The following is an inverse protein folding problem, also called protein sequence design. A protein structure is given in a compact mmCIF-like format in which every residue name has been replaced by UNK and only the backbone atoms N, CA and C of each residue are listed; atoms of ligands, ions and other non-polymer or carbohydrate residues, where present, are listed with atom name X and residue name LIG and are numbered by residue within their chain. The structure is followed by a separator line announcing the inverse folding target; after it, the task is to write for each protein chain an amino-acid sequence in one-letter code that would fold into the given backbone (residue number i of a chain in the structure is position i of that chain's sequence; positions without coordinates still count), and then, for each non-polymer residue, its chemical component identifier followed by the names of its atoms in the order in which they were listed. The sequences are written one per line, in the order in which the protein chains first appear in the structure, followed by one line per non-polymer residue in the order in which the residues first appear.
data_IF_831064422205
#
_entry.id   IF_831064422205
#
_cell.length_a   1.000
_cell.length_b   1.000
_cell.length_c   1.000
_cell.angle_alpha   90.00
_cell.angle_beta   90.00
_cell.angle_gamma   90.00
#
_symmetry.space_group_name_H-M   'P 1'
#
loop_
_entity.id
_entity.type
_entity.pdbx_description
1 polymer ?
#
# COMPACT_ATOMS: atom_id res chain seq x y z
N UNK A 1 -8.26 15.19 -3.36
CA UNK A 1 -7.27 15.10 -2.36
C UNK A 1 -7.91 15.06 -0.95
N UNK A 2 -9.41 15.59 -0.70
CA UNK A 2 -10.32 15.70 0.73
C UNK A 2 -10.15 14.07 1.04
N UNK A 3 -10.94 13.18 -0.06
CA UNK A 3 -10.61 11.64 0.62
C UNK A 3 -9.80 11.29 0.99
N UNK A 4 -8.53 11.57 0.64
CA UNK A 4 -7.35 10.74 1.08
C UNK A 4 -7.33 11.52 2.77
N UNK A 5 -6.80 12.81 2.52
CA UNK A 5 -6.84 13.50 3.84
C UNK A 5 -7.75 12.61 4.80
N UNK A 6 -9.01 12.43 4.62
CA UNK A 6 -10.06 11.90 5.55
C UNK A 6 -10.14 10.58 6.19
N UNK A 7 -9.32 9.72 4.96
CA UNK A 7 -9.74 7.93 4.86
C UNK A 7 -8.05 7.59 5.61
N UNK A 8 -6.98 9.32 5.70
CA UNK A 8 -5.50 8.55 5.75
C UNK A 8 -5.65 7.80 7.34
N UNK A 9 -6.18 8.20 8.57
CA UNK A 9 -5.97 7.82 9.82
C UNK A 9 -5.84 6.22 9.29
N UNK A 10 -7.02 5.84 8.99
CA UNK A 10 -7.38 4.53 9.18
C UNK A 10 -6.40 3.64 8.20
N UNK A 11 -6.15 4.63 6.73
CA UNK A 11 -5.40 3.58 5.83
C UNK A 11 -4.08 3.29 6.46
N UNK A 12 -3.59 4.49 7.59
CA UNK A 12 -2.07 4.07 8.21
C UNK A 12 -2.34 3.47 9.34
N UNK A 13 -3.54 3.29 9.95
CA UNK A 13 -3.54 2.26 11.11
C UNK A 13 -3.46 0.49 10.51
N UNK A 14 -3.93 1.00 9.28
CA UNK A 14 -3.89 -0.65 8.50
C UNK A 14 -2.72 -0.60 7.93
N UNK A 15 -1.86 -0.23 7.71
CA UNK A 15 -0.66 -0.44 7.55
C UNK A 15 0.38 -0.56 8.68
N UNK A 16 0.12 0.30 9.67
CA UNK A 16 0.67 -0.76 10.81
C UNK A 16 0.57 -1.72 10.90
N UNK A 17 -1.02 -2.40 11.25
CA UNK A 17 -1.15 -3.32 11.57
C UNK A 17 -0.76 -4.72 10.92
N UNK A 18 -0.22 -4.39 9.31
CA UNK A 18 0.38 -5.25 8.59
C UNK A 18 1.76 -5.68 8.39
N UNK A 19 2.25 -4.09 9.11
CA UNK A 19 3.68 -4.29 9.77
C UNK A 19 4.01 -4.66 10.96
N UNK A 20 3.00 -5.02 12.08
CA UNK A 20 2.72 -5.43 13.09
C UNK A 20 2.77 -7.21 12.71
N UNK A 21 2.15 -7.71 11.90
CA UNK A 21 2.21 -8.83 11.01
C UNK A 21 3.08 -9.23 10.17
N UNK A 22 4.27 -8.30 10.14
CA UNK A 22 5.56 -9.30 9.25
C UNK A 22 5.06 -8.67 7.93
N UNK A 23 3.50 -7.93 7.50
CA UNK A 23 3.34 -8.82 5.85
C UNK A 23 3.72 -7.46 5.11
N UNK A 24 3.82 -6.38 5.83
CA UNK A 24 4.38 -5.13 4.97
C UNK A 24 6.23 -4.77 4.99
N UNK A 25 6.79 -4.84 3.64
CA UNK A 25 7.47 -4.71 3.44
C UNK A 25 8.13 -3.70 3.24
N UNK A 26 7.48 -2.56 2.75
CA UNK A 26 7.15 -0.94 2.60
C UNK A 26 6.25 -0.25 1.82
N UNK A 27 6.07 0.60 2.18
CA UNK A 27 4.72 1.46 1.75
C UNK A 27 5.03 3.18 1.34
N UNK A 28 4.68 4.08 0.43
CA UNK A 28 4.92 4.95 0.31
C UNK A 28 3.82 5.73 -0.87
N UNK A 29 3.45 7.17 -0.66
CA UNK A 29 2.52 7.90 -1.57
C UNK A 29 3.48 7.62 -2.74
N UNK A 30 3.43 7.95 -4.20
CA UNK A 30 3.67 8.49 -5.27
C UNK A 30 3.56 9.85 -4.93
N UNK A 31 4.29 10.68 -6.16
CA UNK A 31 4.33 12.21 -5.81
C UNK A 31 4.69 12.74 -7.29
N UNK A 32 3.74 13.76 -7.14
CA UNK A 32 3.85 14.86 -8.65
C UNK A 32 5.11 15.77 -8.56
N UNK A 33 4.92 16.50 -9.62
CA UNK A 33 6.19 17.39 -9.78
C UNK A 33 6.14 18.49 -8.73
N UNK A 34 5.43 18.91 -7.88
CA UNK A 34 4.99 19.77 -7.01
C UNK A 34 4.99 18.28 -5.68
N UNK A 35 5.20 17.67 -5.40
CA UNK A 35 5.59 17.23 -4.25
C UNK A 35 4.39 16.81 -3.52
N UNK A 36 3.50 16.19 -3.86
CA UNK A 36 1.87 16.25 -3.56
C UNK A 36 1.93 15.21 -3.77
N UNK A 37 1.14 14.28 -2.90
CA UNK A 37 0.32 12.43 -2.97
C UNK A 37 -0.90 12.35 -4.72
N UNK A 38 -0.29 11.67 -5.05
CA UNK A 38 -1.07 11.47 -6.46
C UNK A 38 -1.26 9.37 -6.56
N UNK A 39 -0.68 8.80 -6.10
CA UNK A 39 -1.05 7.71 -5.81
C UNK A 39 -0.73 6.80 -4.30
N UNK A 40 0.10 5.45 -4.73
CA UNK A 40 0.34 4.97 -3.24
C UNK A 40 0.97 3.56 -4.22
N UNK A 41 2.73 3.31 -3.67
CA UNK A 41 3.05 2.10 -3.45
C UNK A 41 3.02 1.57 -2.25
N UNK A 42 2.75 -0.12 -2.46
CA UNK A 42 2.66 -0.98 -1.15
C UNK A 42 2.81 -2.34 -1.51
N UNK A 43 4.33 -2.48 -1.06
CA UNK A 43 4.69 -3.94 -1.12
C UNK A 43 4.79 -4.71 0.39
N UNK A 44 3.95 -5.57 -0.06
CA UNK A 44 3.13 -6.63 0.63
C UNK A 44 3.62 -7.98 0.69
N UNK A 45 4.07 -8.61 1.83
CA UNK A 45 4.40 -10.33 2.08
C UNK A 45 3.22 -10.86 1.17
N UNK A 46 2.59 -11.81 0.60
CA UNK A 46 1.21 -12.69 0.75
C UNK A 46 1.67 -13.94 -0.02
N UNK A 47 0.54 -14.99 0.21
CA UNK A 47 1.20 -17.26 -0.12
C UNK A 47 0.56 -16.92 -1.66
N UNK A 48 0.08 -15.99 -2.17
CA UNK A 48 -0.33 -15.81 -3.47
C UNK A 48 -1.11 -14.80 -4.01
N UNK A 49 -1.15 -14.29 -5.30
CA UNK A 49 -1.92 -13.11 -6.03
C UNK A 49 -3.18 -12.79 -5.38
N UNK A 50 -4.24 -13.58 -5.19
CA UNK A 50 -5.30 -13.66 -4.37
C UNK A 50 -5.82 -12.71 -3.25
N UNK A 51 -4.79 -13.60 -1.93
CA UNK A 51 -4.63 -12.85 -1.01
C UNK A 51 -3.82 -11.45 -1.38
N UNK A 52 -2.93 -11.11 -1.84
CA UNK A 52 -2.11 -9.85 -2.11
C UNK A 52 -3.76 -8.83 -2.60
N UNK A 53 -4.69 -9.23 -3.98
CA UNK A 53 -5.71 -8.76 -4.01
C UNK A 53 -6.63 -8.11 -2.82
N UNK A 54 -7.18 -9.21 -2.09
CA UNK A 54 -7.89 -9.19 -1.49
C UNK A 54 -7.40 -8.24 0.08
N UNK A 55 -6.06 -7.92 0.15
CA UNK A 55 -5.41 -6.87 0.64
C UNK A 55 -5.67 -5.41 0.53
N UNK A 56 -5.13 -5.75 -0.86
CA UNK A 56 -5.34 -4.10 -1.37
C UNK A 56 -6.58 -3.61 -1.20
N UNK A 57 -8.21 -4.49 -1.76
CA UNK A 57 -9.29 -4.45 -1.68
C UNK A 57 -9.33 -3.92 0.15
N UNK A 58 -9.09 -4.32 1.48
CA UNK A 58 -9.27 -4.14 2.01
C UNK A 58 -8.58 -2.86 2.60
N UNK A 59 -8.13 -2.11 1.88
CA UNK A 59 -7.21 -0.83 1.77
C UNK A 59 -8.36 0.02 2.35
N UNK A 60 -8.77 0.85 3.16
CA UNK A 60 -9.39 2.48 3.71
C UNK A 60 -9.26 3.01 2.20
N UNK A 61 -8.30 3.33 1.62
CA UNK A 61 -8.47 3.89 0.29
C UNK A 61 -8.95 3.28 -0.46
N UNK A 62 -8.88 2.40 -0.80
CA UNK A 62 -9.24 1.15 -1.40
C UNK A 62 -11.30 1.68 -1.49
N UNK A 63 -11.50 1.50 -0.28
CA UNK A 63 -12.87 1.34 -0.26
C UNK A 63 -13.96 2.29 -0.18
N UNK A 64 -13.13 3.44 0.15
CA UNK A 64 -13.60 5.09 0.08
C UNK A 64 -13.08 5.41 -1.76
N UNK A 65 -12.64 4.80 -2.27
CA UNK A 65 -12.80 5.06 -3.75
C UNK A 65 -11.86 5.83 -4.20
N UNK A 66 -10.76 5.98 -3.54
CA UNK A 66 -9.04 6.86 -3.52
C UNK A 66 -8.62 6.79 -4.43
N UNK A 67 -8.75 5.24 -5.71
CA UNK A 67 -7.32 5.01 -6.21
C UNK A 67 -8.70 4.93 -7.55
N UNK A 68 -8.20 5.66 -9.08
CA UNK A 68 -8.70 5.68 -10.26
C UNK A 68 -8.45 4.17 -10.63
N UNK A 69 -7.13 4.08 -10.43
CA UNK A 69 -6.77 2.14 -10.79
C UNK A 69 -6.04 1.76 -9.83
N UNK A 70 -5.84 0.36 -9.75
CA UNK A 70 -5.14 -0.45 -8.90
C UNK A 70 -4.44 -1.67 -9.73
N UNK A 71 -3.44 -2.03 -9.59
CA UNK A 71 -2.14 -2.68 -11.03
C UNK A 71 -1.83 -3.66 -9.55
N UNK A 72 -1.85 -4.94 -9.60
CA UNK A 72 -1.01 -5.87 -8.70
C UNK A 72 -0.52 -6.88 -9.26
N UNK A 73 0.74 -7.01 -9.06
CA UNK A 73 1.67 -7.99 -9.40
C UNK A 73 2.55 -8.38 -8.47
N UNK A 74 2.94 -9.64 -8.78
CA UNK A 74 4.50 -10.34 -8.16
C UNK A 74 5.21 -9.58 -8.56
N UNK A 75 6.24 -9.51 -7.51
CA UNK A 75 7.40 -8.95 -7.55
C UNK A 75 8.59 -9.63 -6.98
N UNK A 76 10.03 -9.93 -7.06
CA UNK A 76 10.45 -10.68 -5.95
C UNK A 76 12.11 -9.49 -6.26
N UNK A 77 12.64 -9.79 -4.87
CA UNK A 77 13.98 -8.59 -4.83
C UNK A 77 15.10 -9.58 -5.57
N UNK A 78 15.61 -8.83 -6.35
CA UNK A 78 16.48 -9.70 -7.16
C UNK A 78 18.27 -9.55 -6.34
N UNK A 79 17.93 -8.33 -5.80
CA UNK A 79 19.51 -7.20 -5.34
C UNK A 79 18.54 -6.34 -4.35
N UNK A 80 20.05 -6.56 -2.98
CA UNK A 80 19.59 -5.44 -1.95
C UNK A 80 18.61 -5.47 -1.21
N UNK A 81 17.67 -6.71 -1.24
CA UNK A 81 16.34 -6.77 0.04
C UNK A 81 17.02 -6.17 1.13
N UNK A 82 15.86 -5.01 1.60
CA UNK A 82 16.37 -4.19 2.91
C UNK A 82 16.08 -5.45 3.78
N UNK A 83 17.54 -5.11 4.93
CA UNK A 83 17.34 -6.11 5.99
C UNK A 83 15.53 -5.37 7.10
N UNK A 84 15.22 -5.99 7.39
CA UNK A 84 13.99 -5.95 7.85
C UNK A 84 14.33 -5.08 9.27
N UNK A 85 12.69 -3.74 9.14
CA UNK A 85 13.58 -3.10 10.05
C UNK A 85 12.92 -3.24 11.38
#
# INVERSE_FOLDING_TARGET
MQVRLDTRPEHVAFLEGLNGENKLAFAGPFLDADGKPNGSLVVVEAPDLEAAEALSAADPFARAGLFESVEIRQWNWTFNKPASA
#
